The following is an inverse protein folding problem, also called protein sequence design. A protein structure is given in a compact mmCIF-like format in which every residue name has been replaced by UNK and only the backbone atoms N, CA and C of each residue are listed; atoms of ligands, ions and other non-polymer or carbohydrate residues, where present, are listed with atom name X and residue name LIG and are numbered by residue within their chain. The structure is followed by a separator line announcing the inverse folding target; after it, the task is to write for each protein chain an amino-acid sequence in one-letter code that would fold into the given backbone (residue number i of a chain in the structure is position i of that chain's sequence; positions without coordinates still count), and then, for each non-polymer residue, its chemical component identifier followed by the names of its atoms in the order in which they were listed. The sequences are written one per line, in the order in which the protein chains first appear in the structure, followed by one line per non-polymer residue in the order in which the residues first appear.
data_IF_286946082768
#
_entry.id   IF_286946082768
#
_cell.length_a   1.000
_cell.length_b   1.000
_cell.length_c   1.000
_cell.angle_alpha   90.00
_cell.angle_beta   90.00
_cell.angle_gamma   90.00
#
_symmetry.space_group_name_H-M   'P 1'
#
loop_
_entity.id
_entity.type
_entity.pdbx_description
1 polymer ?
#
# COMPACT_ATOMS: atom_id res chain seq x y z
N UNK A 1 -14.36 -5.01 13.53
CA UNK A 1 -13.33 -4.51 12.11
C UNK A 1 -11.89 -5.65 12.38
N UNK A 2 -11.32 -6.23 11.98
CA UNK A 2 -9.75 -6.87 11.78
C UNK A 2 -8.95 -5.82 12.99
N UNK A 3 -8.02 -6.51 13.84
CA UNK A 3 -7.56 -6.26 14.39
C UNK A 3 -6.55 -5.60 13.65
N UNK A 4 -6.06 -6.12 12.65
CA UNK A 4 -5.02 -5.42 11.37
C UNK A 4 -5.62 -3.92 10.79
N UNK A 5 -6.63 -4.12 10.71
CA UNK A 5 -7.47 -2.72 9.90
C UNK A 5 -7.58 -1.53 11.17
N UNK A 6 -7.59 -1.56 12.82
CA UNK A 6 -7.80 -0.87 13.62
C UNK A 6 -6.25 -0.82 14.13
N UNK A 7 -5.01 -1.34 13.71
CA UNK A 7 -3.75 -0.95 13.45
C UNK A 7 -3.55 0.08 12.63
N UNK A 8 -3.64 0.10 11.32
CA UNK A 8 -3.90 0.70 10.40
C UNK A 8 -4.60 1.96 10.82
N UNK A 9 -5.40 2.12 10.50
CA UNK A 9 -6.35 3.26 11.21
C UNK A 9 -5.82 4.04 12.52
N UNK A 10 -4.89 3.55 13.23
CA UNK A 10 -4.33 3.98 14.86
C UNK A 10 -2.63 4.67 14.33
N UNK A 11 -2.18 4.32 13.10
CA UNK A 11 -1.09 4.13 12.23
C UNK A 11 -1.14 5.61 11.67
N UNK A 12 -1.92 5.78 11.10
CA UNK A 12 -2.70 7.13 10.88
C UNK A 12 -2.83 8.22 11.59
N UNK A 13 -3.24 7.92 12.45
CA UNK A 13 -4.01 8.74 13.86
C UNK A 13 -2.63 9.19 14.34
N UNK A 14 -1.89 8.68 14.30
CA UNK A 14 -0.29 8.75 15.19
C UNK A 14 0.53 9.56 14.15
N UNK A 15 0.38 9.48 12.98
CA UNK A 15 0.78 10.07 12.12
C UNK A 15 0.57 11.91 11.99
N UNK A 16 -0.86 11.36 12.05
CA UNK A 16 -1.55 13.29 11.95
C UNK A 16 -1.36 13.99 13.06
N UNK A 17 -1.10 13.34 14.45
CA UNK A 17 -0.69 13.81 15.92
C UNK A 17 0.79 14.33 15.78
N UNK A 18 1.76 13.81 15.09
CA UNK A 18 2.68 13.99 14.99
C UNK A 18 3.35 15.03 13.99
N UNK A 19 2.36 15.26 13.14
CA UNK A 19 2.28 16.34 12.50
C UNK A 19 1.97 17.49 13.05
N UNK A 20 0.91 17.77 13.33
CA UNK A 20 0.04 18.54 14.84
C UNK A 20 1.66 19.24 15.96
N UNK A 21 2.07 18.31 16.48
CA UNK A 21 3.33 18.13 17.45
C UNK A 21 4.41 19.11 16.75
N UNK A 22 4.77 18.63 15.44
CA UNK A 22 5.55 19.30 14.88
C UNK A 22 5.68 20.98 14.57
N UNK A 23 4.17 21.43 13.83
CA UNK A 23 3.96 22.49 13.84
C UNK A 23 4.05 23.26 15.37
N UNK A 24 3.29 22.55 16.46
CA UNK A 24 3.31 23.67 17.69
C UNK A 24 4.78 23.94 18.36
N UNK A 25 5.76 22.83 18.00
CA UNK A 25 6.94 23.18 18.74
C UNK A 25 7.37 24.01 17.64
N UNK A 26 7.33 23.71 16.25
CA UNK A 26 7.95 24.92 15.32
C UNK A 26 7.47 26.61 15.57
N UNK A 27 6.14 26.55 15.83
CA UNK A 27 5.26 27.78 16.50
C UNK A 27 5.97 28.49 17.56
N UNK A 28 5.97 27.62 18.68
CA UNK A 28 6.84 27.36 19.80
C UNK A 28 8.24 27.83 20.17
N UNK A 29 9.06 27.42 19.09
CA UNK A 29 10.25 28.00 18.70
C UNK A 29 10.54 29.48 17.97
N UNK A 30 9.86 29.50 17.05
CA UNK A 30 9.60 30.76 16.30
C UNK A 30 9.48 31.98 17.08
N UNK A 31 8.19 31.83 18.49
CA UNK A 31 7.82 32.62 19.36
C UNK A 31 9.07 32.83 20.56
N UNK A 32 10.23 32.38 20.92
CA UNK A 32 11.12 31.94 21.63
C UNK A 32 12.45 33.42 21.61
N UNK A 33 12.05 34.33 23.16
CA UNK A 33 12.97 35.45 22.94
C UNK A 33 14.88 34.82 22.10
N UNK A 34 15.34 35.50 20.69
CA UNK A 34 16.06 34.71 20.61
C UNK A 34 17.33 36.14 21.00
N UNK A 35 16.88 37.06 21.82
CA UNK A 35 17.96 37.94 21.79
C UNK A 35 18.71 37.42 23.44
N UNK A 36 18.45 36.19 23.95
CA UNK A 36 18.89 35.88 25.35
C UNK A 36 19.51 34.46 25.14
N UNK A 37 20.54 34.16 25.59
CA UNK A 37 20.85 33.11 25.88
C UNK A 37 19.72 31.85 26.12
N UNK A 38 18.76 31.85 27.04
CA UNK A 38 17.85 31.07 27.22
C UNK A 38 17.03 30.88 26.39
N UNK A 39 16.30 31.98 25.92
CA UNK A 39 15.50 32.22 24.66
C UNK A 39 16.15 30.78 23.26
N UNK A 40 17.38 31.28 23.22
CA UNK A 40 18.32 30.61 22.17
C UNK A 40 18.24 29.07 22.58
N UNK A 41 18.30 28.50 23.89
CA UNK A 41 18.36 27.44 24.35
C UNK A 41 17.28 26.62 23.71
N UNK A 42 15.99 27.45 24.59
CA UNK A 42 14.81 27.01 24.28
C UNK A 42 14.10 26.75 23.00
N UNK A 43 14.36 27.54 21.86
CA UNK A 43 14.60 27.23 20.25
C UNK A 43 15.35 26.15 20.04
N UNK A 44 16.64 26.14 20.18
CA UNK A 44 16.72 24.72 19.90
C UNK A 44 16.83 23.40 20.33
N UNK A 45 16.29 23.30 21.89
CA UNK A 45 15.33 21.77 22.06
C UNK A 45 13.89 21.78 21.48
N UNK A 46 13.75 23.11 20.82
CA UNK A 46 11.67 23.07 20.61
C UNK A 46 11.79 22.41 19.11
N UNK A 47 13.47 22.87 18.17
CA UNK A 47 13.37 22.52 17.10
C UNK A 47 14.07 21.04 16.80
N UNK A 48 14.94 20.76 17.53
CA UNK A 48 15.27 19.07 17.87
C UNK A 48 14.45 18.45 17.94
N UNK A 49 13.11 18.45 19.01
CA UNK A 49 11.47 17.98 19.14
C UNK A 49 11.45 18.04 17.92
N UNK A 50 10.72 19.31 17.34
CA UNK A 50 9.99 19.13 15.96
C UNK A 50 10.73 18.24 14.73
N UNK A 51 12.15 17.97 14.94
CA UNK A 51 12.82 17.11 14.07
C UNK A 51 12.18 15.68 14.26
N UNK A 52 12.51 15.11 15.57
CA UNK A 52 12.23 14.26 15.93
C UNK A 52 10.50 13.55 15.88
N UNK A 53 9.83 14.48 15.95
CA UNK A 53 8.44 14.20 15.93
C UNK A 53 8.28 14.27 13.66
N UNK A 54 8.37 15.09 13.22
CA UNK A 54 8.21 15.32 12.04
C UNK A 54 9.15 13.50 11.25
N UNK A 55 10.17 12.98 12.24
CA UNK A 55 11.00 12.29 11.36
C UNK A 55 9.89 10.83 12.08
N UNK A 56 9.57 10.75 13.03
CA UNK A 56 8.18 9.81 13.63
C UNK A 56 6.99 9.58 12.13
N UNK A 57 6.65 10.93 12.02
CA UNK A 57 5.19 11.02 10.74
C UNK A 57 5.60 10.40 9.26
N UNK A 58 7.03 10.95 9.02
CA UNK A 58 7.97 10.38 7.32
C UNK A 58 8.17 9.16 7.75
N UNK A 59 8.36 8.00 8.92
CA UNK A 59 8.73 6.67 8.86
C UNK A 59 7.28 6.18 8.94
N UNK A 60 6.17 6.69 9.13
CA UNK A 60 5.04 5.94 9.43
C UNK A 60 4.46 6.12 7.92
N UNK A 61 4.35 7.14 7.11
CA UNK A 61 3.97 7.42 5.72
C UNK A 61 5.06 6.13 4.81
N UNK A 62 6.32 6.33 5.02
CA UNK A 62 7.20 5.22 4.30
C UNK A 62 6.71 3.81 4.70
N UNK A 63 5.77 3.44 5.90
CA UNK A 63 5.72 1.77 6.59
C UNK A 63 4.22 1.66 5.50
N UNK A 64 3.46 2.49 5.03
CA UNK A 64 1.75 2.56 4.76
C UNK A 64 2.12 3.06 3.29
N UNK A 65 3.06 3.58 2.76
CA UNK A 65 3.64 3.09 1.22
C UNK A 65 4.08 1.66 0.99
N UNK A 66 4.90 1.65 1.75
CA UNK A 66 5.65 0.19 1.73
C UNK A 66 4.41 -1.28 2.00
N UNK A 67 3.17 -0.93 2.60
CA UNK A 67 2.68 -1.78 2.80
C UNK A 67 1.66 -1.70 1.38
N UNK A 68 1.09 -0.70 1.21
CA UNK A 68 0.02 -0.55 -0.06
C UNK A 68 0.93 -0.56 -1.00
N UNK A 69 2.36 -0.57 -1.25
CA UNK A 69 3.27 -1.54 -2.69
C UNK A 69 2.52 -2.96 -2.45
N UNK A 70 3.33 -3.60 -0.88
CA UNK A 70 3.47 -5.20 -1.05
C UNK A 70 1.94 -5.49 -1.54
N UNK A 71 0.98 -4.78 -0.62
CA UNK A 71 -0.50 -5.65 -0.89
C UNK A 71 -1.19 -5.21 -2.53
N UNK A 72 -0.56 -4.50 -3.06
CA UNK A 72 -0.79 -3.96 -4.73
C UNK A 72 -0.18 -5.23 -5.74
N UNK A 73 1.33 -5.48 -5.32
CA UNK A 73 2.29 -6.77 -5.95
C UNK A 73 1.63 -8.05 -5.52
N UNK A 74 0.93 -8.74 -4.57
CA UNK A 74 -0.03 -9.93 -4.37
C UNK A 74 -1.30 -9.52 -4.89
N UNK A 75 -2.26 -8.72 -4.89
CA UNK A 75 -3.65 -8.32 -5.97
C UNK A 75 -2.65 -8.48 -7.13
N UNK A 76 -2.22 -7.97 -7.78
CA UNK A 76 -1.78 -8.42 -9.68
C UNK A 76 -1.30 -9.81 -9.38
N UNK A 77 -0.45 -10.19 -8.47
CA UNK A 77 -0.27 -11.99 -8.80
C UNK A 77 -1.30 -12.71 -8.97
N UNK A 78 -2.45 -12.15 -7.50
CA UNK A 78 -3.41 -13.65 -8.06
C UNK A 78 -4.59 -13.29 -8.51
N UNK A 79 -4.19 -12.06 -9.70
CA UNK A 79 -5.15 -11.57 -10.68
C UNK A 79 -4.68 -12.44 -11.85
N UNK A 80 -3.36 -12.27 -12.25
CA UNK A 80 -2.64 -12.88 -12.95
C UNK A 80 -2.85 -14.85 -13.00
N UNK A 81 -2.79 -15.16 -11.53
CA UNK A 81 -2.81 -16.54 -11.91
C UNK A 81 -4.68 -17.22 -12.12
N UNK A 82 -5.31 -16.25 -11.65
CA UNK A 82 -6.85 -16.10 -11.78
C UNK A 82 -7.09 -15.89 -13.28
N UNK A 83 -6.60 -15.39 -14.24
CA UNK A 83 -6.89 -14.95 -15.85
C UNK A 83 -6.20 -16.25 -16.34
N UNK A 84 -4.78 -16.95 -15.82
CA UNK A 84 -4.33 -18.14 -16.56
C UNK A 84 -5.30 -19.35 -16.43
N UNK A 85 -6.08 -19.48 -15.23
CA UNK A 85 -6.55 -20.54 -14.52
C UNK A 85 -8.13 -20.28 -15.80
N UNK A 86 -8.53 -19.11 -16.12
CA UNK A 86 -9.62 -19.04 -16.92
C UNK A 86 -9.17 -19.33 -18.19
N UNK A 87 -8.08 -18.83 -18.50
CA UNK A 87 -7.36 -19.30 -20.13
C UNK A 87 -7.37 -20.97 -20.34
N UNK A 88 -6.82 -21.18 -19.50
CA UNK A 88 -7.10 -23.07 -19.51
C UNK A 88 -7.99 -23.56 -19.18
N UNK A 89 -9.06 -23.07 -18.96
CA UNK A 89 -10.31 -23.55 -18.88
C UNK A 89 -10.87 -23.44 -19.98
N UNK A 90 -10.73 -22.00 -21.07
CA UNK A 90 -11.15 -21.89 -22.06
C UNK A 90 -10.57 -22.73 -23.39
N UNK A 91 -9.37 -22.98 -23.02
CA UNK A 91 -8.24 -23.80 -24.09
C UNK A 91 -8.84 -25.28 -23.79
N UNK A 92 -8.99 -25.63 -22.52
CA UNK A 92 -9.91 -27.23 -22.49
C UNK A 92 -10.96 -26.78 -22.98
N UNK A 93 -11.79 -26.25 -23.15
CA UNK A 93 -13.49 -25.77 -23.47
C UNK A 93 -13.26 -26.23 -25.60
N UNK A 94 -12.67 -25.23 -26.08
CA UNK A 94 -12.26 -25.32 -26.95
C UNK A 94 -11.69 -26.63 -27.59
N UNK A 95 -10.46 -27.05 -26.86
CA UNK A 95 -9.82 -28.53 -27.47
C UNK A 95 -11.30 -29.62 -27.38
N UNK A 96 -11.83 -29.60 -26.45
CA UNK A 96 -12.88 -30.57 -26.56
C UNK A 96 -14.23 -30.47 -27.97
N UNK A 97 -14.56 -28.97 -27.60
CA UNK A 97 -15.25 -28.76 -29.14
C UNK A 97 -14.37 -29.11 -30.30
N UNK A 98 -13.38 -28.81 -30.36
CA UNK A 98 -12.68 -29.52 -32.14
C UNK A 98 -12.56 -30.76 -32.33
N UNK A 99 -12.27 -31.87 -30.97
CA UNK A 99 -12.10 -32.80 -30.73
C UNK A 99 -13.60 -33.45 -31.40
N UNK A 100 -14.49 -32.69 -30.90
CA UNK A 100 -16.32 -33.52 -30.90
C UNK A 100 -16.19 -33.01 -33.32
N UNK A 101 -16.05 -31.70 -33.35
CA UNK A 101 -15.51 -32.20 -34.93
C UNK A 101 -14.90 -32.89 -35.62
N UNK A 102 -13.77 -33.26 -35.02
CA UNK A 102 -12.72 -34.52 -35.39
C UNK A 102 -13.39 -35.31 -35.71
N UNK A 103 -14.50 -35.92 -34.60
CA UNK A 103 -15.13 -37.11 -34.95
C UNK A 103 -16.43 -37.07 -35.65
N UNK A 104 -16.90 -36.04 -35.84
CA UNK A 104 -18.08 -36.01 -36.65
C UNK A 104 -17.74 -36.14 -38.13
N UNK A 105 -16.58 -35.20 -38.37
CA UNK A 105 -15.57 -35.43 -39.61
C UNK A 105 -15.13 -36.93 -40.07
N UNK A 106 -15.57 -37.79 -39.21
CA UNK A 106 -14.81 -39.09 -39.06
C UNK A 106 -16.01 -40.21 -39.67
N UNK A 107 -16.86 -40.24 -39.06
CA UNK A 107 -18.45 -40.49 -39.47
C UNK A 107 -18.60 -40.61 -40.93
N UNK A 108 -18.82 -39.44 -41.35
CA UNK A 108 -19.71 -39.02 -42.64
C UNK A 108 -18.45 -39.28 -43.86
N UNK A 109 -17.17 -40.14 -43.46
CA UNK A 109 -16.62 -40.73 -44.67
C UNK A 109 -16.11 -41.94 -45.07
N UNK A 110 -17.61 -42.99 -44.48
CA UNK A 110 -17.83 -44.50 -44.68
C UNK A 110 -18.91 -44.62 -45.19
N UNK A 111 -19.70 -43.68 -46.17
CA UNK A 111 -20.65 -44.60 -47.10
C UNK A 111 -19.68 -44.29 -48.97
N UNK A 112 -19.91 -45.19 -49.91
CA UNK A 112 -19.44 -44.82 -50.90
C UNK A 112 -17.45 -45.76 -50.89
#
# INVERSE_FOLDING_TARGET
MSKIEEYKSELVRIQDIAILDTVDLVERANNCDKETKVGRGDAFWLYKSANQTLAIAARIEQLIEARNKIQSITTTEEEEKQKEAEAEKLLLSVRKELSKRKKVTKKDGKEG
#
